data_IF_312505705359
#
_entry.id   IF_312505705359
#
_cell.length_a   1.000
_cell.length_b   1.000
_cell.length_c   1.000
_cell.angle_alpha   90.00
_cell.angle_beta   90.00
_cell.angle_gamma   90.00
#
_symmetry.space_group_name_H-M   'P 1'
#
loop_
_entity.id
_entity.type
_entity.pdbx_description
1 polymer ?
#
# COMPACT_ATOMS: atom_id res chain seq x y z
N UNK A 1 15.34 -20.84 -17.80
CA UNK A 1 16.85 -21.32 -18.09
C UNK A 1 16.66 -20.72 -20.04
N UNK A 2 15.12 -20.96 -20.99
CA UNK A 2 15.90 -20.25 -22.15
C UNK A 2 16.15 -18.70 -21.96
N UNK A 3 15.17 -18.21 -21.35
CA UNK A 3 15.26 -16.42 -21.08
C UNK A 3 16.60 -16.21 -20.22
N UNK A 4 16.68 -16.62 -19.73
CA UNK A 4 17.79 -16.23 -19.18
C UNK A 4 19.44 -16.17 -19.98
N UNK A 5 19.13 -17.89 -21.05
CA UNK A 5 20.20 -17.93 -22.13
C UNK A 5 20.05 -16.88 -23.37
N UNK A 6 18.80 -16.76 -23.57
CA UNK A 6 18.76 -15.23 -24.29
C UNK A 6 19.19 -13.62 -23.85
N UNK A 7 19.31 -13.35 -22.16
CA UNK A 7 19.45 -12.22 -21.77
C UNK A 7 20.95 -12.20 -21.06
N UNK A 8 21.62 -13.43 -21.39
CA UNK A 8 23.24 -13.44 -21.46
C UNK A 8 23.89 -13.23 -22.92
N UNK A 9 23.02 -13.81 -23.79
CA UNK A 9 23.36 -13.32 -24.95
C UNK A 9 23.24 -11.78 -25.60
N UNK A 10 22.09 -11.13 -25.36
CA UNK A 10 21.73 -10.14 -25.33
C UNK A 10 22.96 -9.04 -25.02
N UNK A 11 23.39 -9.31 -23.88
CA UNK A 11 24.14 -8.50 -23.16
C UNK A 11 25.95 -9.00 -23.03
N UNK A 12 26.33 -10.04 -24.34
CA UNK A 12 27.66 -10.20 -24.68
C UNK A 12 28.43 -9.36 -24.87
N UNK A 13 28.38 -8.37 -25.65
CA UNK A 13 29.08 -7.05 -26.17
C UNK A 13 28.94 -6.16 -24.65
N UNK A 14 28.30 -5.92 -24.13
CA UNK A 14 28.37 -5.26 -22.22
C UNK A 14 29.32 -6.10 -21.91
N UNK A 15 29.37 -7.24 -21.24
CA UNK A 15 30.34 -7.76 -20.49
C UNK A 15 31.73 -7.73 -21.51
N UNK A 16 32.26 -8.46 -22.60
CA UNK A 16 32.82 -8.10 -23.38
C UNK A 16 33.79 -6.69 -23.04
N UNK A 17 33.07 -5.31 -23.26
CA UNK A 17 33.50 -3.79 -23.45
C UNK A 17 33.89 -3.37 -21.65
N UNK A 18 33.06 -4.16 -20.76
CA UNK A 18 33.36 -3.94 -19.81
C UNK A 18 34.53 -5.04 -18.89
N UNK A 19 34.68 -6.37 -19.02
CA UNK A 19 35.92 -6.71 -19.03
C UNK A 19 36.94 -6.39 -19.68
N UNK A 20 37.11 -6.23 -20.58
CA UNK A 20 38.30 -5.30 -21.69
C UNK A 20 38.56 -4.33 -20.76
N UNK A 21 37.58 -3.29 -20.69
CA UNK A 21 38.09 -1.97 -19.64
C UNK A 21 38.48 -2.09 -18.32
N UNK A 22 37.97 -3.59 -17.72
CA UNK A 22 38.97 -4.06 -16.15
C UNK A 22 39.71 -4.12 -16.52
N UNK A 23 40.10 -5.01 -17.72
CA UNK A 23 41.46 -5.55 -18.08
C UNK A 23 42.44 -4.51 -18.40
N UNK A 24 42.23 -3.68 -18.74
CA UNK A 24 42.60 -3.06 -19.40
C UNK A 24 43.10 -2.00 -18.04
N UNK A 25 42.39 -1.44 -17.22
CA UNK A 25 42.36 -0.70 -16.16
C UNK A 25 43.30 -1.70 -15.16
N UNK A 26 42.65 -2.91 -15.06
CA UNK A 26 43.60 -3.39 -14.09
C UNK A 26 44.89 -3.64 -14.64
N UNK A 27 45.65 -4.05 -16.05
CA UNK A 27 47.19 -4.10 -16.35
C UNK A 27 47.59 -2.60 -16.19
N UNK A 28 47.09 -1.57 -16.39
CA UNK A 28 47.42 -0.05 -16.20
C UNK A 28 48.09 0.11 -14.72
N UNK A 29 47.02 -0.10 -13.69
CA UNK A 29 47.48 0.03 -12.08
C UNK A 29 48.24 -0.84 -11.55
N UNK A 30 48.25 -2.52 -12.10
CA UNK A 30 49.38 -3.08 -11.92
C UNK A 30 50.70 -2.95 -12.22
N UNK A 31 51.05 -2.29 -13.50
CA UNK A 31 52.02 -1.71 -14.11
C UNK A 31 52.38 -0.70 -13.49
N UNK A 32 51.77 0.63 -12.79
CA UNK A 32 52.11 1.82 -12.13
C UNK A 32 52.35 0.94 -10.48
N UNK A 33 51.94 0.23 -10.02
CA UNK A 33 52.19 -0.81 -9.24
C UNK A 33 53.48 -1.36 -9.25
N UNK A 34 53.70 -2.04 -10.29
CA UNK A 34 54.74 -2.60 -10.21
C UNK A 34 56.01 -1.65 -10.73
N UNK A 35 55.71 -0.48 -10.97
CA UNK A 35 56.90 0.33 -11.17
C UNK A 35 57.11 0.77 -9.57
N UNK A 36 55.82 1.51 -8.85
CA UNK A 36 56.20 1.91 -7.44
C UNK A 36 57.60 0.50 -6.48
N UNK A 37 56.59 -0.77 -6.49
CA UNK A 37 57.17 -1.73 -6.00
C UNK A 37 58.92 -1.69 -6.44
N UNK A 38 58.88 -1.47 -7.60
CA UNK A 38 60.40 -1.74 -8.26
C UNK A 38 61.42 -0.68 -7.46
N UNK A 39 60.88 0.92 -7.48
CA UNK A 39 61.17 1.80 -6.99
C UNK A 39 61.23 1.77 -5.47
N UNK A 40 60.64 0.90 -4.86
CA UNK A 40 60.95 0.73 -3.18
C UNK A 40 61.48 -0.34 -3.26
N UNK A 41 61.50 -1.42 -3.91
CA UNK A 41 62.66 -2.11 -3.78
C UNK A 41 64.34 -2.04 -3.77
N UNK A 42 64.30 -0.60 -4.69
CA UNK A 42 65.72 0.09 -4.64
C UNK A 42 65.82 1.34 -3.81
N UNK A 43 65.15 1.14 -2.42
CA UNK A 43 65.46 1.69 -1.17
C UNK A 43 65.51 0.96 -0.13
N UNK A 44 66.04 -0.49 -0.24
CA UNK A 44 66.06 -1.25 0.70
C UNK A 44 66.15 -0.67 2.20
N UNK A 45 65.74 -1.36 3.56
CA UNK A 45 65.57 -1.69 4.67
C UNK A 45 64.18 -2.00 4.61
N UNK A 46 64.18 -3.33 5.84
CA UNK A 46 63.64 -4.51 6.32
C UNK A 46 61.92 -3.89 6.48
N UNK A 47 61.20 -3.66 5.85
CA UNK A 47 59.68 -3.60 5.69
C UNK A 47 59.20 -3.90 4.52
N UNK A 48 58.54 -4.61 5.05
CA UNK A 48 57.63 -5.57 3.60
C UNK A 48 56.46 -4.49 3.37
N UNK A 49 55.75 -4.34 1.98
CA UNK A 49 55.43 -3.66 1.34
C UNK A 49 54.27 -4.86 1.18
N UNK A 50 52.43 -4.08 1.77
CA UNK A 50 52.13 -3.99 1.09
C UNK A 50 50.99 -3.06 -0.03
N UNK A 51 50.46 -3.67 -0.98
CA UNK A 51 49.83 -2.49 -1.99
C UNK A 51 48.65 -3.48 -2.35
N UNK A 52 47.50 -2.76 -2.46
CA UNK A 52 46.00 -3.17 -3.04
C UNK A 52 45.89 -2.32 -4.17
N UNK A 53 45.25 -3.34 -5.26
CA UNK A 53 44.35 -2.61 -6.45
C UNK A 53 42.95 -3.10 -6.37
N UNK A 54 42.07 -1.86 -6.77
CA UNK A 54 40.62 -2.26 -6.36
C UNK A 54 40.21 -1.94 -7.46
N UNK A 55 38.95 -1.93 -8.54
CA UNK A 55 38.67 -1.85 -9.49
C UNK A 55 36.90 -2.77 -9.54
N UNK A 56 36.08 -1.25 -9.02
CA UNK A 56 34.98 -1.55 -9.09
C UNK A 56 33.64 -0.72 -10.41
N UNK A 57 33.05 -1.58 -10.25
CA UNK A 57 32.07 -0.76 -11.69
C UNK A 57 30.62 -1.50 -11.49
N UNK A 58 30.05 -0.52 -11.20
CA UNK A 58 28.62 -0.84 -10.83
C UNK A 58 27.38 -0.37 -11.98
N UNK A 59 26.56 -0.99 -12.31
CA UNK A 59 25.89 -0.32 -13.74
C UNK A 59 24.51 -0.37 -12.81
N UNK A 60 23.34 0.75 -13.09
CA UNK A 60 22.28 0.51 -12.53
C UNK A 60 21.34 1.32 -13.37
N UNK A 61 20.33 -0.02 -14.17
CA UNK A 61 19.09 0.67 -15.15
C UNK A 61 18.31 0.63 -14.12
N UNK A 62 17.44 2.04 -14.43
CA UNK A 62 15.92 1.61 -13.07
C UNK A 62 15.21 2.71 -14.16
N UNK A 63 14.06 2.08 -14.55
CA UNK A 63 13.17 2.35 -14.97
C UNK A 63 11.55 2.48 -14.60
N UNK A 64 11.08 3.67 -14.24
CA UNK A 64 9.93 3.55 -13.52
C UNK A 64 8.56 5.04 -14.19
N UNK A 65 7.59 3.84 -13.75
CA UNK A 65 7.07 4.46 -14.78
C UNK A 65 5.65 4.48 -13.26
N UNK A 66 4.93 6.08 -12.91
CA UNK A 66 4.09 6.50 -11.85
C UNK A 66 2.70 7.21 -12.03
N UNK A 67 1.89 6.97 -11.77
CA UNK A 67 0.65 7.61 -12.28
C UNK A 67 -0.54 7.62 -10.92
N UNK A 68 -0.46 8.76 -10.84
CA UNK A 68 -1.50 9.37 -9.36
C UNK A 68 -2.35 10.03 -9.56
N UNK A 69 -3.49 9.89 -9.26
CA UNK A 69 -4.93 10.95 -9.10
C UNK A 69 -5.29 10.78 -7.91
N UNK A 70 -4.83 12.36 -7.45
CA UNK A 70 -5.44 12.67 -5.93
C UNK A 70 -7.01 13.59 -6.45
N UNK A 71 -7.35 13.34 -5.41
CA UNK A 71 -9.25 13.96 -5.27
C UNK A 71 -8.53 15.46 -4.14
N UNK A 72 -9.13 16.51 -4.63
CA UNK A 72 -9.18 17.79 -4.67
C UNK A 72 -10.78 17.92 -3.54
N UNK A 73 -10.66 18.02 -2.54
CA UNK A 73 -11.87 17.97 -1.42
C UNK A 73 -12.92 19.89 -2.00
N UNK A 74 -13.86 19.61 -2.35
CA UNK A 74 -14.47 20.89 -2.65
C UNK A 74 -15.33 21.34 -0.90
N UNK A 75 -14.66 22.89 -0.14
CA UNK A 75 -15.30 22.67 1.01
C UNK A 75 -15.97 23.73 1.33
N UNK A 76 -17.44 23.95 1.03
CA UNK A 76 -18.36 24.92 1.34
C UNK A 76 -18.97 25.36 2.87
N UNK A 77 -18.40 25.78 3.56
CA UNK A 77 -18.91 26.61 4.79
C UNK A 77 -19.76 27.70 4.25
N UNK A 78 -20.79 28.03 5.43
CA UNK A 78 -21.41 28.70 5.42
C UNK A 78 -22.59 28.77 6.41
N UNK A 79 -23.44 29.43 6.71
CA UNK A 79 -24.36 29.84 7.99
C UNK A 79 -25.16 28.27 8.14
N UNK A 80 -25.79 28.63 6.97
CA UNK A 80 -27.02 27.20 6.11
C UNK A 80 -26.38 26.70 4.96
N UNK A 81 -26.70 25.26 4.50
CA UNK A 81 -26.45 24.84 3.35
C UNK A 81 -27.62 24.59 3.37
N UNK A 82 -28.30 25.27 1.44
CA UNK A 82 -29.61 24.25 1.30
C UNK A 82 -29.30 24.14 -0.06
N UNK A 83 -29.69 22.22 0.03
CA UNK A 83 -29.74 21.91 -2.00
C UNK A 83 -30.72 21.36 -2.20
N UNK A 84 -31.50 22.06 -2.96
CA UNK A 84 -32.59 21.77 -3.41
C UNK A 84 -32.89 21.22 -5.16
N UNK A 85 -32.87 19.55 -5.59
CA UNK A 85 -32.92 19.19 -7.12
C UNK A 85 -33.89 18.67 -6.72
N UNK A 86 -34.92 19.02 -8.34
CA UNK A 86 -35.99 17.66 -8.93
C UNK A 86 -35.63 16.48 -9.06
N UNK A 87 -34.40 15.84 -8.98
CA UNK A 87 -33.67 14.69 -9.57
C UNK A 87 -32.65 14.51 -8.69
N UNK A 88 -31.91 13.97 -9.49
CA UNK A 88 -30.56 13.17 -8.48
C UNK A 88 -29.67 14.65 -7.94
N UNK A 89 -29.26 14.32 -6.35
CA UNK A 89 -28.25 15.12 -6.11
C UNK A 89 -27.22 14.04 -5.83
N UNK A 90 -25.69 14.86 -5.95
CA UNK A 90 -24.34 14.00 -5.83
C UNK A 90 -23.83 14.69 -4.96
N UNK A 91 -22.96 14.01 -4.41
CA UNK A 91 -21.57 14.98 -3.66
C UNK A 91 -20.90 13.74 -3.39
N UNK A 92 -19.41 14.35 -3.64
CA UNK A 92 -18.24 13.37 -4.12
C UNK A 92 -16.93 14.32 -3.02
N UNK A 93 -16.40 13.10 -1.80
CA UNK A 93 -15.54 13.76 -1.86
C UNK A 93 -15.14 15.19 -0.77
N UNK A 94 -16.36 15.86 -0.92
CA UNK A 94 -16.41 17.38 -0.55
C UNK A 94 -16.84 17.49 1.32
N UNK A 95 -16.75 18.20 1.74
CA UNK A 95 -16.50 18.99 3.03
C UNK A 95 -17.69 20.30 2.91
N UNK A 96 -18.98 19.48 3.49
CA UNK A 96 -20.08 20.67 3.74
C UNK A 96 -19.49 21.14 5.37
N UNK A 97 -20.30 22.14 6.00
CA UNK A 97 -19.78 22.65 7.14
C UNK A 97 -20.92 23.45 7.18
N UNK A 98 -21.94 23.75 8.16
CA UNK A 98 -23.39 24.66 8.23
C UNK A 98 -22.61 24.96 9.87
N UNK A 99 -22.04 25.88 9.80
CA UNK A 99 -21.53 26.48 11.19
C UNK A 99 -22.76 28.08 11.95
N UNK A 100 -23.10 27.60 13.31
CA UNK A 100 -24.13 28.46 13.67
C UNK A 100 -23.24 29.53 14.17
N UNK A 101 -22.15 29.56 14.37
CA UNK A 101 -21.12 30.63 14.98
C UNK A 101 -20.38 32.01 14.37
N UNK A 102 -21.12 31.35 12.80
CA UNK A 102 -20.29 32.71 11.87
C UNK A 102 -21.53 33.26 12.18
N UNK A 103 -22.47 33.72 12.40
CA UNK A 103 -23.65 34.39 12.24
C UNK A 103 -23.17 36.04 12.98
N UNK A 104 -23.11 37.44 12.31
CA UNK A 104 -23.20 38.79 12.96
C UNK A 104 -24.38 38.51 13.77
N UNK A 105 -25.50 37.91 13.66
CA UNK A 105 -26.79 38.22 14.72
C UNK A 105 -27.15 36.61 15.48
N UNK A 106 -26.76 36.95 16.52
CA UNK A 106 -27.05 35.99 17.64
C UNK A 106 -28.55 35.50 17.80
N UNK A 107 -29.13 35.43 16.78
CA UNK A 107 -30.89 35.46 17.66
C UNK A 107 -31.88 34.58 16.18
N UNK A 108 -30.80 33.90 15.62
CA UNK A 108 -31.40 33.27 14.51
C UNK A 108 -31.06 31.47 14.96
N UNK A 109 -31.91 30.86 15.18
CA UNK A 109 -32.06 29.97 16.20
C UNK A 109 -32.12 28.44 14.92
N UNK A 110 -32.37 29.07 13.75
CA UNK A 110 -32.16 28.27 12.22
C UNK A 110 -30.80 28.03 11.27
N UNK A 111 -29.49 28.72 12.52
CA UNK A 111 -28.65 28.66 11.91
C UNK A 111 -27.97 26.92 11.90
N UNK A 112 -26.76 27.00 11.02
CA UNK A 112 -26.12 25.43 11.22
C UNK A 112 -27.13 24.13 10.90
N UNK A 113 -27.81 24.69 9.56
CA UNK A 113 -28.17 23.66 8.96
C UNK A 113 -28.08 23.30 7.98
N UNK A 114 -27.50 21.83 7.51
CA UNK A 114 -27.45 21.21 5.79
C UNK A 114 -29.28 20.63 5.50
N UNK A 115 -29.39 21.56 4.35
CA UNK A 115 -30.71 21.24 4.12
C UNK A 115 -30.46 20.36 2.56
N UNK A 116 -30.73 18.98 2.51
CA UNK A 116 -30.88 18.44 1.20
C UNK A 116 -32.48 18.15 0.86
N UNK A 117 -33.12 18.37 -0.39
CA UNK A 117 -34.13 17.84 -0.85
C UNK A 117 -34.11 17.71 -2.13
N UNK A 118 -34.30 16.30 -2.87
CA UNK A 118 -34.00 15.32 -3.89
C UNK A 118 -34.56 14.58 -4.22
N UNK A 119 -35.13 13.98 -5.24
CA UNK A 119 -35.47 12.76 -5.65
C UNK A 119 -34.48 11.89 -5.19
N UNK A 120 -33.20 11.85 -5.72
CA UNK A 120 -32.53 10.84 -4.96
C UNK A 120 -31.00 11.62 -4.49
N UNK A 121 -30.32 11.13 -3.60
CA UNK A 121 -29.30 11.45 -2.88
C UNK A 121 -28.28 10.63 -2.62
N UNK A 122 -27.09 11.16 -3.43
CA UNK A 122 -25.81 10.02 -3.33
C UNK A 122 -24.88 10.71 -2.57
N UNK A 123 -24.49 10.42 -1.31
CA UNK A 123 -22.84 11.14 -0.98
C UNK A 123 -22.00 9.88 -0.63
N UNK A 124 -21.18 10.46 -1.53
CA UNK A 124 -20.14 9.17 -1.84
C UNK A 124 -18.62 9.56 -1.16
N UNK A 125 -17.73 8.64 -0.98
CA UNK A 125 -15.94 8.70 -0.85
C UNK A 125 -15.39 9.44 -2.24
N UNK A 126 -14.79 10.41 -2.40
CA UNK A 126 -14.04 10.64 -3.56
C UNK A 126 -12.40 9.04 -3.28
N UNK A 127 -12.05 9.44 -4.80
CA UNK A 127 -11.61 8.11 -4.77
C UNK A 127 -9.77 8.98 -5.50
N UNK A 128 -8.74 8.12 -4.72
CA UNK A 128 -7.44 8.47 -5.02
C UNK A 128 -6.34 6.74 -5.41
N UNK A 129 -5.68 7.25 -6.80
CA UNK A 129 -5.01 6.63 -6.93
C UNK A 129 -3.68 6.38 -7.24
N UNK A 130 -2.56 5.66 -6.61
CA UNK A 130 -1.21 5.34 -6.82
C UNK A 130 -1.05 4.70 -7.38
N UNK A 131 -0.15 4.19 -8.98
CA UNK A 131 0.38 2.84 -9.47
C UNK A 131 1.67 3.42 -9.92
N UNK A 132 2.48 2.24 -9.46
CA UNK A 132 3.68 2.56 -9.85
C UNK A 132 4.40 1.08 -10.23
N UNK A 133 5.47 1.04 -11.07
CA UNK A 133 6.10 0.00 -12.15
C UNK A 133 7.33 0.69 -12.04
N UNK A 134 8.57 -0.12 -11.29
CA UNK A 134 9.73 0.28 -11.51
C UNK A 134 10.35 -1.49 -12.15
N UNK A 135 11.64 -1.29 -12.49
CA UNK A 135 12.02 -2.43 -13.14
C UNK A 135 13.65 -2.07 -13.30
N UNK A 136 14.02 -2.23 -12.22
CA UNK A 136 16.02 -2.65 -12.11
C UNK A 136 16.59 -3.43 -12.51
N UNK A 137 17.85 -3.28 -13.14
CA UNK A 137 18.75 -4.24 -13.61
C UNK A 137 20.03 -3.53 -13.00
N UNK A 138 20.61 -4.38 -12.35
CA UNK A 138 22.28 -4.06 -11.88
C UNK A 138 22.90 -5.32 -12.37
N UNK A 139 24.19 -4.40 -12.38
CA UNK A 139 25.35 -5.49 -13.00
C UNK A 139 26.47 -4.80 -12.21
N UNK A 140 27.04 -5.47 -11.53
CA UNK A 140 28.60 -5.24 -11.09
C UNK A 140 29.56 -6.41 -11.34
N UNK A 141 30.76 -5.69 -11.37
CA UNK A 141 32.31 -6.46 -11.52
C UNK A 141 33.08 -5.44 -10.35
N UNK A 142 33.58 -6.44 -9.75
CA UNK A 142 34.61 -6.13 -8.46
C UNK A 142 35.40 -7.26 -8.78
N UNK A 143 36.88 -6.60 -8.88
CA UNK A 143 38.28 -7.29 -8.90
C UNK A 143 39.03 -6.22 -7.92
N UNK A 144 39.43 -7.03 -6.89
CA UNK A 144 40.67 -6.85 -5.64
C UNK A 144 41.78 -7.54 -6.05
N UNK A 145 43.34 -6.65 -5.89
CA UNK A 145 44.28 -7.07 -6.57
C UNK A 145 45.58 -6.98 -5.06
N UNK A 146 45.57 -7.74 -4.28
CA UNK A 146 46.54 -7.60 -3.05
C UNK A 146 48.13 -8.18 -3.13
N UNK A 147 48.97 -7.35 -3.44
CA UNK A 147 50.25 -7.81 -3.28
C UNK A 147 51.60 -7.77 -1.73
N UNK A 148 52.11 -8.49 -1.70
CA UNK A 148 52.34 -8.98 -0.20
C UNK A 148 53.43 -9.71 -0.15
N UNK A 149 54.57 -8.52 0.00
CA UNK A 149 56.09 -9.22 0.31
C UNK A 149 56.17 -9.75 -1.20
N UNK A 150 57.73 -10.57 -1.45
CA UNK A 150 58.06 -10.67 -2.45
C UNK A 150 57.69 -12.25 -3.11
N UNK A 151 56.54 -12.71 -2.68
CA UNK A 151 55.75 -13.96 -2.91
C UNK A 151 54.59 -14.32 -3.28
N UNK A 152 53.64 -13.47 -2.33
CA UNK A 152 52.13 -13.47 -2.63
C UNK A 152 51.43 -12.47 -2.65
N UNK A 153 50.82 -12.76 -3.91
CA UNK A 153 49.74 -11.94 -4.81
C UNK A 153 48.14 -12.24 -4.83
N UNK A 154 47.44 -12.18 -4.36
CA UNK A 154 45.94 -12.72 -3.92
C UNK A 154 45.32 -11.36 -4.71
N UNK A 155 44.72 -12.56 -5.90
CA UNK A 155 43.56 -11.66 -6.87
C UNK A 155 42.41 -12.56 -6.43
N UNK A 156 41.32 -11.44 -6.08
CA UNK A 156 40.02 -12.02 -6.26
C UNK A 156 38.85 -10.76 -6.91
N UNK A 157 37.83 -11.21 -6.92
CA UNK A 157 36.65 -10.67 -8.07
C UNK A 157 35.61 -11.46 -7.74
N UNK A 158 34.31 -10.34 -8.25
CA UNK A 158 33.06 -10.69 -8.37
C UNK A 158 32.31 -10.38 -9.60
N UNK A 159 31.17 -10.90 -10.00
CA UNK A 159 30.51 -10.53 -11.08
C UNK A 159 29.17 -10.73 -10.60
N UNK A 160 28.67 -9.67 -10.83
CA UNK A 160 26.85 -10.32 -10.61
C UNK A 160 25.90 -9.18 -11.48
N UNK A 161 25.13 -9.95 -12.07
CA UNK A 161 23.79 -9.52 -12.85
C UNK A 161 22.58 -10.15 -11.78
N UNK A 162 22.12 -9.36 -11.12
CA UNK A 162 20.10 -9.21 -11.24
C UNK A 162 18.97 -7.84 -11.44
N UNK A 163 18.03 -8.41 -11.58
CA UNK A 163 17.10 -7.88 -12.04
C UNK A 163 15.58 -7.90 -10.94
N UNK A 164 14.89 -6.82 -10.63
CA UNK A 164 13.84 -6.79 -10.51
C UNK A 164 12.93 -5.95 -11.04
N UNK A 165 11.71 -6.82 -11.15
CA UNK A 165 10.23 -5.92 -11.63
C UNK A 165 9.64 -5.56 -9.76
N UNK A 166 8.87 -4.31 -9.86
CA UNK A 166 8.12 -3.95 -8.81
C UNK A 166 6.65 -3.59 -9.12
N UNK A 167 5.51 -3.92 -8.84
CA UNK A 167 4.21 -3.25 -9.62
C UNK A 167 3.52 -2.74 -7.94
N UNK A 168 3.39 -1.81 -7.64
CA UNK A 168 2.35 -1.25 -6.46
C UNK A 168 1.02 -1.19 -7.38
N UNK A 169 -0.02 -1.03 -6.86
CA UNK A 169 -1.33 -0.63 -7.05
C UNK A 169 -2.40 -0.11 -6.04
N UNK A 170 -2.51 1.04 -5.87
CA UNK A 170 -3.27 1.15 -4.46
C UNK A 170 -4.59 2.21 -4.52
N UNK A 171 -5.81 1.80 -4.13
CA UNK A 171 -6.68 2.81 -4.11
C UNK A 171 -6.94 2.88 -2.82
N UNK A 172 -6.84 4.30 -2.46
CA UNK A 172 -7.38 4.83 -1.33
C UNK A 172 -8.96 5.78 -1.66
N UNK A 173 -9.71 5.80 -0.39
CA UNK A 173 -11.22 6.25 -0.67
C UNK A 173 -10.80 7.57 1.08
N UNK A 174 -11.70 8.66 0.26
CA UNK A 174 -11.53 10.11 1.12
C UNK A 174 -12.60 9.91 1.51
N UNK A 175 -13.44 9.87 3.00
CA UNK A 175 -14.95 10.18 2.80
C UNK A 175 -15.38 11.68 2.85
N UNK A 176 -16.63 11.72 2.05
CA UNK A 176 -17.12 12.95 2.14
C UNK A 176 -17.81 13.05 3.81
N UNK A 177 -17.75 15.13 3.89
CA UNK A 177 -17.78 15.34 5.57
C UNK A 177 -19.17 16.04 5.50
N UNK A 178 -20.12 16.19 6.07
CA UNK A 178 -21.14 16.61 6.33
C UNK A 178 -20.49 17.32 7.80
N UNK A 179 -21.18 18.49 8.33
CA UNK A 179 -21.04 18.68 9.66
C UNK A 179 -21.77 20.04 9.73
N UNK A 180 -22.65 19.75 11.02
CA UNK A 180 -23.84 20.71 10.74
C UNK A 180 -24.23 20.82 12.27
N UNK A 181 -25.16 21.67 12.85
CA UNK A 181 -25.58 21.56 13.85
C UNK A 181 -27.17 20.59 14.04
N UNK A 182 -27.69 20.87 12.44
CA UNK A 182 -28.66 19.31 12.45
C UNK A 182 -28.05 19.13 11.01
N UNK A 183 -28.39 18.34 10.83
CA UNK A 183 -28.58 17.28 9.14
C UNK A 183 -29.83 17.12 8.54
N UNK A 184 -30.68 17.37 7.62
CA UNK A 184 -32.35 16.81 7.10
C UNK A 184 -31.59 16.53 5.97
N UNK A 185 -31.98 14.93 5.36
CA UNK A 185 -31.79 14.81 4.11
C UNK A 185 -33.27 14.13 3.76
N UNK A 186 -34.20 14.86 2.85
CA UNK A 186 -35.30 14.63 2.51
C UNK A 186 -35.22 14.05 0.87
N UNK A 187 -35.65 12.90 0.64
CA UNK A 187 -35.45 11.91 -0.17
C UNK A 187 -36.71 11.56 -0.86
N UNK A 188 -36.85 11.62 -1.99
CA UNK A 188 -38.79 10.68 -2.47
C UNK A 188 -38.08 9.60 -3.08
N UNK A 189 -37.22 9.29 -3.16
CA UNK A 189 -36.70 7.88 -3.32
C UNK A 189 -35.48 7.41 -2.63
N UNK A 190 -34.14 7.25 -3.23
CA UNK A 190 -33.56 6.58 -2.73
C UNK A 190 -31.91 7.35 -1.92
N UNK A 191 -31.74 7.10 -1.11
CA UNK A 191 -30.44 8.13 -0.23
C UNK A 191 -28.95 6.64 -0.25
N UNK A 192 -28.22 7.04 -0.74
CA UNK A 192 -27.00 6.28 -0.86
C UNK A 192 -25.79 7.03 -0.29
N UNK A 193 -25.46 6.61 0.95
CA UNK A 193 -24.35 7.56 1.28
C UNK A 193 -23.33 5.66 1.62
N UNK A 194 -22.27 6.58 1.11
CA UNK A 194 -20.98 5.49 0.73
C UNK A 194 -19.38 5.88 0.60
N UNK A 195 -19.08 5.55 2.11
CA UNK A 195 -17.78 6.62 2.46
C UNK A 195 -17.96 7.76 2.65
N UNK A 196 -18.87 8.52 3.83
CA UNK A 196 -19.01 9.29 4.23
C UNK A 196 -19.12 9.58 5.79
N UNK A 197 -18.49 10.76 5.95
CA UNK A 197 -19.04 11.11 7.95
C UNK A 197 -20.03 12.06 7.78
N UNK A 198 -21.13 11.70 8.36
CA UNK A 198 -22.27 12.89 8.32
C UNK A 198 -22.50 12.80 9.97
N UNK A 199 -21.95 14.08 10.69
CA UNK A 199 -21.94 14.54 12.07
C UNK A 199 -23.26 15.83 12.56
N UNK A 200 -23.85 15.70 12.74
CA UNK A 200 -24.62 16.49 13.37
C UNK A 200 -24.52 17.05 15.02
N UNK A 201 -24.03 17.85 15.22
CA UNK A 201 -24.67 18.11 16.92
C UNK A 201 -25.49 18.52 17.63
N UNK A 202 -26.87 18.25 16.57
CA UNK A 202 -28.46 17.83 17.50
C UNK A 202 -28.57 17.37 16.72
N UNK A 203 -29.73 17.23 16.08
CA UNK A 203 -30.55 16.37 15.24
C UNK A 203 -29.71 15.65 13.64
N UNK A 204 -29.85 14.32 12.87
CA UNK A 204 -29.65 14.34 12.01
C UNK A 204 -31.30 13.65 11.94
N UNK A 205 -31.30 14.21 10.69
CA UNK A 205 -33.30 13.61 10.18
C UNK A 205 -32.84 13.10 8.99
N UNK A 206 -33.15 11.67 8.70
CA UNK A 206 -33.66 11.21 7.04
C UNK A 206 -35.01 10.51 6.95
N UNK A 207 -35.33 11.05 5.74
CA UNK A 207 -36.96 10.85 5.30
C UNK A 207 -36.73 10.28 3.79
N UNK A 208 -36.75 9.27 3.74
CA UNK A 208 -36.25 8.84 2.41
C UNK A 208 -37.38 7.29 2.25
N UNK A 209 -37.29 6.59 0.63
CA UNK A 209 -37.97 5.20 0.37
C UNK A 209 -37.09 4.18 0.77
N UNK A 210 -35.84 4.25 0.47
CA UNK A 210 -34.96 3.67 0.55
C UNK A 210 -33.43 3.98 1.13
N UNK A 211 -32.56 3.55 2.09
CA UNK A 211 -31.63 3.92 2.75
C UNK A 211 -30.32 2.82 2.76
N UNK A 212 -29.21 3.01 2.04
CA UNK A 212 -28.25 2.82 2.22
C UNK A 212 -26.99 3.42 2.25
N UNK A 213 -26.29 2.98 3.84
CA UNK A 213 -25.17 3.02 4.35
C UNK A 213 -24.24 1.93 4.57
N UNK A 214 -22.70 2.48 4.06
CA UNK A 214 -21.78 1.59 3.53
C UNK A 214 -20.62 2.10 3.56
N UNK A 215 -19.62 1.52 4.04
CA UNK A 215 -18.33 1.67 4.32
C UNK A 215 -17.47 1.27 3.38
N UNK A 216 -16.28 1.79 2.91
CA UNK A 216 -16.09 1.94 1.68
C UNK A 216 -14.51 0.88 2.06
N UNK A 217 -13.64 0.19 0.81
CA UNK A 217 -12.17 -0.44 1.28
C UNK A 217 -11.29 0.46 0.48
N UNK A 218 -10.18 0.86 0.68
CA UNK A 218 -8.90 0.96 0.55
C UNK A 218 -8.08 -0.07 0.51
N UNK A 219 -7.63 -0.24 -1.08
CA UNK A 219 -7.28 -1.55 -1.79
C UNK A 219 -5.59 -1.09 -2.10
N UNK A 220 -4.64 -2.21 -1.22
CA UNK A 220 -3.04 -2.39 -2.11
C UNK A 220 -2.87 -3.45 -2.43
N UNK A 221 -2.19 -3.29 -3.61
CA UNK A 221 -1.65 -4.85 -4.51
C UNK A 221 -0.16 -4.65 -5.19
N UNK A 222 0.48 -5.25 -4.12
CA UNK A 222 2.12 -5.28 -4.50
C UNK A 222 2.75 -6.65 -4.90
N UNK A 223 3.62 -6.37 -6.01
CA UNK A 223 3.79 -7.70 -6.72
C UNK A 223 5.54 -7.04 -6.72
N UNK A 224 6.28 -8.36 -6.37
CA UNK A 224 7.81 -8.45 -6.55
C UNK A 224 8.27 -9.38 -7.16
N UNK A 225 9.13 -9.16 -8.34
CA UNK A 225 9.71 -10.46 -8.75
C UNK A 225 11.20 -10.04 -8.78
N UNK A 226 11.92 -10.69 -8.57
CA UNK A 226 13.51 -10.81 -9.13
C UNK A 226 14.40 -12.22 -9.32
N UNK A 227 15.17 -11.47 -9.77
CA UNK A 227 16.27 -12.93 -10.08
C UNK A 227 17.56 -12.39 -10.32
N UNK A 228 18.78 -13.19 -9.72
CA UNK A 228 20.16 -12.57 -9.92
C UNK A 228 21.25 -14.33 -10.06
N UNK A 229 21.91 -13.95 -10.72
CA UNK A 229 23.21 -14.36 -11.19
C UNK A 229 24.66 -13.76 -10.19
N UNK A 230 25.49 -14.90 -10.05
CA UNK A 230 26.93 -14.54 -9.46
C UNK A 230 27.95 -15.62 -9.78
N UNK A 231 29.09 -15.26 -9.80
CA UNK A 231 30.19 -15.52 -10.19
C UNK A 231 31.52 -14.74 -9.61
N UNK A 232 32.17 -15.22 -8.21
CA UNK A 232 33.20 -15.49 -8.08
C UNK A 232 34.02 -16.03 -8.32
N UNK A 233 34.97 -15.19 -8.48
CA UNK A 233 37.12 -15.40 -9.28
C UNK A 233 38.38 -15.18 -7.96
N UNK A 234 38.84 -16.51 -7.59
CA UNK A 234 39.72 -15.71 -6.55
C UNK A 234 40.94 -16.34 -7.02
N UNK A 235 42.02 -16.22 -6.36
CA UNK A 235 43.29 -16.81 -6.99
C UNK A 235 43.72 -18.03 -7.65
N UNK A 236 42.71 -18.79 -7.14
CA UNK A 236 43.00 -20.51 -7.47
C UNK A 236 42.03 -20.66 -8.77
N UNK A 237 41.49 -19.65 -9.39
CA UNK A 237 40.21 -19.63 -10.27
C UNK A 237 38.86 -19.42 -10.07
N UNK A 238 37.59 -19.43 -10.15
CA UNK A 238 36.45 -19.90 -10.26
C UNK A 238 36.07 -20.12 -8.62
N UNK A 239 35.14 -19.20 -7.63
CA UNK A 239 35.24 -19.75 -6.57
C UNK A 239 34.33 -20.13 -5.99
N UNK A 240 32.70 -19.19 -6.71
CA UNK A 240 31.26 -19.40 -6.40
C UNK A 240 30.68 -19.41 -7.50
N UNK A 241 29.87 -19.69 -7.43
CA UNK A 241 28.95 -19.63 -8.67
C UNK A 241 26.86 -19.02 -7.69
N UNK A 242 26.18 -17.83 -8.06
CA UNK A 242 25.40 -18.33 -7.08
C UNK A 242 23.89 -18.29 -8.34
N UNK A 243 23.02 -18.42 -8.47
CA UNK A 243 21.99 -17.92 -8.50
C UNK A 243 20.46 -17.53 -7.51
N UNK A 244 19.79 -16.78 -8.03
CA UNK A 244 18.56 -16.48 -6.95
C UNK A 244 17.23 -16.03 -7.76
N UNK A 245 16.23 -16.47 -6.72
CA UNK A 245 15.19 -16.23 -8.02
C UNK A 245 14.11 -15.91 -6.65
N UNK A 246 13.45 -15.20 -6.37
CA UNK A 246 11.91 -14.60 -5.81
C UNK A 246 11.04 -13.71 -6.22
N UNK A 247 10.22 -14.20 -5.60
CA UNK A 247 8.47 -13.79 -5.87
C UNK A 247 7.85 -13.08 -4.49
N UNK A 248 7.26 -12.10 -4.45
CA UNK A 248 6.36 -11.97 -3.19
C UNK A 248 5.20 -10.94 -4.22
N UNK A 249 4.07 -11.73 -3.37
CA UNK A 249 2.62 -10.90 -3.83
C UNK A 249 1.83 -10.42 -2.43
N UNK A 250 1.41 -9.21 -2.47
CA UNK A 250 0.78 -8.74 -1.31
C UNK A 250 -0.53 -8.14 -2.26
N UNK A 251 -1.81 -8.23 -1.45
CA UNK A 251 -2.41 -8.03 -1.62
C UNK A 251 -3.85 -7.33 -0.01
N UNK A 252 -3.92 -6.06 0.23
CA UNK A 252 -4.68 -5.77 1.71
C UNK A 252 -5.98 -5.19 0.77
N UNK A 253 -6.80 -5.39 1.58
CA UNK A 253 -8.15 -4.18 1.64
C UNK A 253 -8.08 -4.07 3.04
N UNK A 254 -8.93 -2.47 3.33
CA UNK A 254 -9.15 -1.83 4.60
C UNK A 254 -10.06 -0.93 4.54
N UNK A 255 -10.98 -1.60 5.47
CA UNK A 255 -12.33 -0.80 5.38
C UNK A 255 -12.21 0.43 6.01
N UNK A 256 -12.78 1.38 5.72
CA UNK A 256 -13.15 2.85 5.64
C UNK A 256 -14.67 3.04 6.34
N UNK A 257 -14.71 3.51 7.54
CA UNK A 257 -15.80 3.46 8.12
C UNK A 257 -16.39 4.37 7.30
N UNK A 258 -18.16 4.43 7.12
CA UNK A 258 -18.88 5.20 7.12
C UNK A 258 -19.65 5.61 8.49
N UNK A 259 -20.16 6.58 8.90
CA UNK A 259 -20.57 6.62 9.97
C UNK A 259 -21.44 7.94 9.64
N UNK A 260 -23.10 7.88 10.95
CA UNK A 260 -23.50 8.49 10.85
C UNK A 260 -24.18 8.87 12.36
N UNK A 261 -23.43 10.05 12.88
CA UNK A 261 -23.48 10.34 14.15
C UNK A 261 -24.55 11.59 14.97
N UNK A 262 -25.30 11.98 15.65
CA UNK A 262 -25.55 13.31 16.06
C UNK A 262 -26.19 12.64 17.85
N UNK A 263 -26.58 14.26 18.32
CA UNK A 263 -27.28 13.84 19.83
C UNK A 263 -28.67 13.19 19.75
N UNK A 264 -29.11 13.85 18.72
CA UNK A 264 -30.75 12.66 18.17
C UNK A 264 -30.55 12.21 16.62
N UNK A 265 -30.77 11.02 16.63
CA UNK A 265 -30.88 10.92 15.14
C UNK A 265 -32.35 9.77 14.69
N UNK A 266 -33.11 10.42 14.02
CA UNK A 266 -34.48 10.20 13.58
C UNK A 266 -34.31 9.74 11.88
N UNK A 267 -34.76 8.34 11.60
CA UNK A 267 -34.30 7.48 10.21
C UNK A 267 -35.82 7.70 9.96
N UNK A 268 -36.35 7.79 8.70
CA UNK A 268 -37.74 7.24 8.54
C UNK A 268 -37.30 7.11 7.34
N UNK A 269 -37.61 5.22 7.17
CA UNK A 269 -37.58 4.55 5.60
C UNK A 269 -38.96 4.69 4.88
N UNK A 270 -39.18 4.37 4.23
CA UNK A 270 -40.65 3.79 3.67
C UNK A 270 -40.62 2.33 3.61
N UNK A 271 -39.48 1.99 2.74
CA UNK A 271 -39.36 0.66 1.79
C UNK A 271 -37.84 -0.31 2.28
N UNK A 272 -36.90 -0.06 2.62
CA UNK A 272 -35.96 -0.81 2.85
C UNK A 272 -34.67 -0.33 3.17
N UNK A 273 -33.61 -0.23 4.37
CA UNK A 273 -32.88 -0.13 5.61
C UNK A 273 -31.50 -1.19 4.65
N UNK A 274 -30.61 -0.57 4.25
CA UNK A 274 -29.40 -1.34 4.44
C UNK A 274 -28.12 -1.09 4.95
N UNK A 275 -27.48 -1.47 5.63
CA UNK A 275 -26.50 -1.66 6.50
C UNK A 275 -25.00 -2.64 6.17
N UNK A 276 -24.21 -1.69 5.54
CA UNK A 276 -22.65 -2.77 5.07
C UNK A 276 -22.23 -2.17 6.17
N UNK A 277 -20.99 -2.89 6.79
CA UNK A 277 -19.97 -2.25 7.91
C UNK A 277 -19.92 -0.86 8.11
N UNK A 278 -20.99 -0.15 8.18
CA UNK A 278 -21.10 1.04 8.29
C UNK A 278 -21.78 1.45 10.17
N UNK A 279 -21.78 2.56 10.63
CA UNK A 279 -22.33 2.87 11.96
C UNK A 279 -23.14 3.57 11.94
N UNK A 280 -24.61 3.67 12.76
CA UNK A 280 -25.96 4.55 12.67
C UNK A 280 -25.58 5.03 14.18
N UNK A 281 -24.92 6.02 14.93
CA UNK A 281 -25.58 5.97 16.34
C UNK A 281 -26.09 7.42 16.82
N UNK A 282 -26.62 7.58 17.68
CA UNK A 282 -26.76 8.84 18.79
C UNK A 282 -25.80 8.99 19.68
N UNK A 283 -25.09 9.99 19.80
CA UNK A 283 -23.80 9.93 20.79
C UNK A 283 -23.89 11.58 21.70
N UNK A 284 -23.56 12.11 22.76
CA UNK A 284 -23.65 13.04 22.86
C UNK A 284 -22.67 13.93 22.34
N UNK A 285 -22.83 15.03 21.85
CA UNK A 285 -21.68 15.96 21.11
C UNK A 285 -20.94 16.56 22.58
N UNK A 286 -19.72 16.01 23.17
CA UNK A 286 -19.01 16.52 23.82
C UNK A 286 -18.59 15.48 24.76
N UNK A 287 -19.35 14.02 24.93
CA UNK A 287 -18.45 13.37 25.57
C UNK A 287 -17.14 12.70 24.52
N UNK A 288 -16.28 12.44 24.92
CA UNK A 288 -14.80 12.29 24.80
C UNK A 288 -14.55 10.69 24.15
N UNK A 289 -15.56 9.94 24.54
CA UNK A 289 -15.35 8.44 24.62
C UNK A 289 -16.88 7.83 23.55
N UNK A 290 -17.43 8.86 23.19
CA UNK A 290 -18.22 8.60 21.89
C UNK A 290 -19.57 7.75 22.41
N UNK A 291 -19.60 7.56 23.36
CA UNK A 291 -20.84 6.83 23.87
C UNK A 291 -21.93 6.78 22.95
N UNK A 292 -22.77 5.53 22.28
CA UNK A 292 -24.23 5.89 22.29
C UNK A 292 -25.32 6.21 23.83
N UNK A 293 -25.86 7.10 23.16
CA UNK A 293 -27.05 7.89 24.33
C UNK A 293 -28.25 7.54 24.07
N UNK A 294 -28.81 6.23 23.13
CA UNK A 294 -29.82 5.45 23.04
C UNK A 294 -30.89 6.85 22.39
N UNK A 295 -30.44 7.19 21.86
CA UNK A 295 -31.40 8.50 20.93
C UNK A 295 -31.44 7.88 19.67
N UNK A 296 -31.21 6.93 19.40
CA UNK A 296 -31.66 6.29 17.84
C UNK A 296 -32.82 6.12 18.04
N UNK A 297 -33.65 7.17 16.50
CA UNK A 297 -34.83 6.89 16.47
C UNK A 297 -35.09 6.21 14.82
N UNK A 298 -35.06 5.07 14.43
CA UNK A 298 -35.49 4.47 13.20
C UNK A 298 -36.20 3.45 12.70
N UNK A 299 -37.29 3.91 11.54
CA UNK A 299 -38.33 3.22 10.84
C UNK A 299 -37.87 2.98 9.77
N UNK A 300 -38.55 1.65 9.46
CA UNK A 300 -38.41 0.69 7.87
C UNK A 300 -38.95 -0.23 8.15
N UNK A 301 -39.67 -1.17 6.83
CA UNK A 301 -40.12 -1.66 6.64
C UNK A 301 -39.58 -3.07 6.79
N UNK A 302 -38.30 -2.80 5.91
CA UNK A 302 -37.63 -3.98 6.09
C UNK A 302 -35.95 -3.78 6.59
N UNK A 303 -35.10 -3.83 7.16
CA UNK A 303 -33.66 -4.29 7.61
C UNK A 303 -32.73 -5.29 7.27
N UNK A 304 -31.55 -4.38 6.53
CA UNK A 304 -30.50 -5.95 5.92
C UNK A 304 -29.40 -5.07 6.38
N UNK A 305 -28.22 -6.05 6.83
CA UNK A 305 -27.38 -5.66 8.16
C UNK A 305 -26.11 -6.76 7.14
N UNK A 306 -25.12 -6.50 7.41
CA UNK A 306 -23.90 -7.40 6.49
C UNK A 306 -22.61 -6.51 6.96
N UNK A 307 -21.37 -7.22 7.03
CA UNK A 307 -20.08 -6.80 7.91
C UNK A 307 -19.66 -6.79 5.96
N UNK A 308 -18.44 -5.80 6.43
CA UNK A 308 -17.02 -5.76 5.65
C UNK A 308 -15.83 -5.92 6.25
N UNK A 309 -15.18 -6.81 5.44
CA UNK A 309 -13.60 -7.26 5.78
C UNK A 309 -12.69 -6.78 5.26
N UNK A 310 -11.35 -6.12 6.22
CA UNK A 310 -10.39 -5.58 6.28
C UNK A 310 -9.30 -7.29 6.19
N UNK A 311 -8.80 -7.15 4.84
CA UNK A 311 -7.95 -8.60 4.59
C UNK A 311 -6.62 -8.19 4.21
N UNK A 312 -5.39 -9.11 4.75
CA UNK A 312 -4.73 -8.30 4.18
C UNK A 312 -3.80 -10.14 3.83
N UNK A 313 -3.15 -10.36 2.26
CA UNK A 313 -2.81 -11.40 2.23
C UNK A 313 -1.11 -11.57 1.36
N UNK A 314 -0.47 -11.89 2.11
CA UNK A 314 1.10 -11.46 1.46
C UNK A 314 1.63 -13.13 1.26
N UNK A 315 2.35 -12.99 0.46
CA UNK A 315 3.16 -14.31 -0.14
C UNK A 315 4.35 -14.33 -0.50
N UNK A 316 5.37 -14.73 -0.43
CA UNK A 316 6.50 -14.42 -0.70
C UNK A 316 7.34 -15.97 -0.66
N UNK A 317 8.31 -15.85 -2.06
CA UNK A 317 8.81 -17.45 -2.29
C UNK A 317 10.14 -16.82 -2.73
N UNK A 318 11.36 -17.58 -2.21
CA UNK A 318 12.68 -17.41 -3.12
C UNK A 318 13.14 -18.46 -2.95
N UNK A 319 14.02 -19.25 -4.11
CA UNK A 319 14.80 -20.62 -4.18
C UNK A 319 16.39 -19.19 -4.45
N UNK A 320 17.48 -19.91 -3.65
CA UNK A 320 18.64 -19.62 -4.17
C UNK A 320 19.63 -20.94 -3.85
N UNK A 321 20.53 -20.79 -4.86
CA UNK A 321 21.54 -22.00 -5.17
C UNK A 321 22.86 -21.20 -5.12
N UNK A 322 23.62 -21.68 -4.26
CA UNK A 322 25.11 -21.22 -4.40
C UNK A 322 26.28 -22.44 -4.36
N UNK A 323 27.14 -22.44 -4.84
CA UNK A 323 27.84 -23.60 -5.41
C UNK A 323 29.10 -22.66 -4.99
N UNK A 324 30.47 -22.86 -3.69
CA UNK A 324 31.54 -22.81 -4.23
C UNK A 324 32.63 -23.57 -3.60
N UNK A 325 34.12 -23.53 -4.36
CA UNK A 325 34.88 -24.62 -3.67
C UNK A 325 36.49 -23.91 -4.41
N UNK A 326 37.36 -24.37 -3.87
CA UNK A 326 39.21 -24.26 -4.11
C UNK A 326 39.34 -24.78 -4.88
N UNK A 327 39.70 -24.36 -5.94
CA UNK A 327 40.08 -25.11 -7.05
C UNK A 327 41.90 -24.84 -7.31
N UNK A 328 42.01 -25.51 -6.11
CA UNK A 328 43.46 -25.80 -6.32
C UNK A 328 44.04 -27.24 -6.93
N UNK A 329 45.12 -27.05 -7.47
CA UNK A 329 45.52 -28.26 -8.68
C UNK A 329 45.22 -29.48 -8.21
N UNK A 330 44.27 -30.20 -9.40
CA UNK A 330 43.88 -31.64 -10.17
C UNK A 330 42.90 -32.35 -9.00
N UNK A 331 42.45 -31.84 -8.49
CA UNK A 331 40.98 -32.31 -7.65
C UNK A 331 40.12 -30.85 -7.59
N UNK A 332 39.35 -30.97 -8.32
CA UNK A 332 38.24 -30.34 -7.95
C UNK A 332 36.85 -30.67 -7.00
N UNK A 333 37.91 -29.93 -5.67
CA UNK A 333 36.57 -29.97 -4.65
C UNK A 333 35.76 -28.63 -4.19
N UNK A 334 34.50 -29.32 -4.41
CA UNK A 334 33.39 -28.51 -4.18
C UNK A 334 33.50 -28.35 -2.52
N UNK A 335 33.75 -27.56 -2.14
CA UNK A 335 33.50 -27.28 -0.41
C UNK A 335 32.34 -26.72 -0.09
N UNK A 336 31.53 -25.99 -0.67
CA UNK A 336 29.97 -25.80 -0.61
C UNK A 336 29.10 -25.72 -1.33
N UNK A 337 27.96 -26.29 -1.32
CA UNK A 337 26.46 -26.34 -2.08
C UNK A 337 25.81 -25.66 -0.75
N UNK A 338 25.31 -24.75 -0.92
CA UNK A 338 23.75 -24.34 -0.10
C UNK A 338 22.64 -24.38 -1.16
N UNK A 339 21.37 -24.60 -0.88
CA UNK A 339 20.32 -24.55 -1.41
C UNK A 339 19.53 -23.58 -0.11
N UNK A 340 19.07 -22.51 -0.78
CA UNK A 340 18.32 -21.66 0.16
C UNK A 340 17.23 -20.99 -0.25
N UNK A 341 15.58 -22.14 0.74
CA UNK A 341 14.76 -22.19 0.36
C UNK A 341 13.50 -21.36 1.12
N UNK A 342 13.15 -20.07 0.70
CA UNK A 342 11.83 -19.40 1.89
C UNK A 342 10.47 -19.80 1.39
N UNK A 343 9.75 -19.42 2.01
CA UNK A 343 7.69 -19.76 1.62
C UNK A 343 7.05 -18.77 2.68
N UNK A 344 7.26 -17.67 2.72
CA UNK A 344 6.60 -16.82 3.70
C UNK A 344 4.95 -16.51 2.98
N UNK A 345 4.09 -16.82 4.08
CA UNK A 345 2.54 -16.93 3.93
C UNK A 345 1.72 -16.12 4.88
N UNK A 346 1.62 -14.68 5.47
CA UNK A 346 0.69 -14.40 6.39
C UNK A 346 -0.18 -13.87 5.63
N UNK A 347 -1.39 -14.05 6.38
CA UNK A 347 -3.02 -14.08 5.90
C UNK A 347 -3.85 -13.43 7.32
N UNK A 348 -4.49 -12.26 7.35
CA UNK A 348 -4.95 -11.60 8.15
C UNK A 348 -6.64 -11.36 7.64
N UNK A 349 -7.75 -11.37 8.51
CA UNK A 349 -9.20 -10.80 8.05
C UNK A 349 -9.54 -10.48 9.43
N UNK A 350 -10.24 -9.09 9.74
CA UNK A 350 -10.76 -8.58 10.36
C UNK A 350 -11.99 -8.11 10.11
N UNK A 351 -13.21 -8.18 10.62
CA UNK A 351 -14.64 -7.92 10.42
C UNK A 351 -15.03 -6.54 10.92
N UNK A 352 -15.18 -6.02 9.84
CA UNK A 352 -16.12 -4.45 10.94
C UNK A 352 -17.56 -4.66 10.27
N UNK A 353 -18.00 -4.59 11.53
CA UNK A 353 -19.76 -4.86 11.27
C UNK A 353 -20.34 -3.77 11.46
N UNK A 354 -21.60 -3.88 10.45
CA UNK A 354 -23.29 -3.09 10.41
C UNK A 354 -23.52 -3.05 11.78
N UNK A 355 -23.30 -1.19 12.46
CA UNK A 355 -23.98 -1.17 13.55
C UNK A 355 -24.89 -0.01 13.73
N UNK A 356 -25.88 -0.31 14.36
CA UNK A 356 -27.05 0.58 14.91
C UNK A 356 -26.58 0.77 16.34
N UNK A 357 -26.58 2.23 16.98
CA UNK A 357 -27.04 2.50 18.13
C UNK A 357 -28.18 2.26 18.95
N UNK A 358 -28.24 1.92 20.13
CA UNK A 358 -29.62 1.71 21.19
C UNK A 358 -30.72 3.08 21.17
N UNK A 359 -31.89 2.94 21.11
CA UNK A 359 -32.71 3.18 20.75
C UNK A 359 -34.21 2.64 20.38
N UNK A 360 -35.25 3.67 19.70
CA UNK A 360 -36.48 2.93 19.01
C UNK A 360 -35.91 2.50 17.51
N UNK A 361 -36.28 1.24 17.44
CA UNK A 361 -35.75 0.53 15.91
C UNK A 361 -37.05 -0.28 16.11
N UNK A 362 -37.57 0.05 14.68
CA UNK A 362 -39.21 -0.41 14.65
C UNK A 362 -39.02 -0.90 13.06
N UNK A 363 -39.15 -2.15 12.90
CA UNK A 363 -39.11 -3.11 11.18
C UNK A 363 -40.55 -3.04 11.32
N UNK A 364 -41.30 -2.63 10.29
CA UNK A 364 -42.74 -3.12 9.86
C UNK A 364 -42.83 -4.93 9.60
N UNK A 365 -42.02 -5.28 8.83
CA UNK A 365 -42.07 -6.28 8.05
C UNK A 365 -40.86 -7.56 8.77
N UNK A 366 -40.96 -7.83 9.51
CA UNK A 366 -40.58 -9.24 10.67
C UNK A 366 -41.22 -10.30 10.16
N UNK A 367 -40.83 -10.36 8.86
CA UNK A 367 -40.87 -12.16 8.10
C UNK A 367 -40.81 -12.92 9.58
N UNK A 368 -41.87 -13.04 10.00
CA UNK A 368 -41.78 -14.42 11.18
C UNK A 368 -41.66 -16.08 10.80
N UNK A 369 -41.39 -15.78 9.46
CA UNK A 369 -41.49 -17.55 8.96
C UNK A 369 -40.37 -17.85 8.07
N UNK A 370 -39.32 -17.10 8.84
CA UNK A 370 -38.08 -17.97 8.98
C UNK A 370 -37.40 -18.69 10.03
N UNK A 371 -37.92 -19.57 10.53
CA UNK A 371 -37.70 -20.71 11.84
C UNK A 371 -36.15 -21.15 11.95
N UNK A 372 -35.44 -20.08 12.26
CA UNK A 372 -33.93 -20.32 12.99
C UNK A 372 -33.59 -18.70 13.24
N UNK A 373 -33.82 -18.43 14.41
CA UNK A 373 -33.37 -17.40 15.10
C UNK A 373 -31.78 -17.55 15.70
N UNK A 374 -30.57 -17.47 14.50
CA UNK A 374 -29.57 -17.05 15.24
C UNK A 374 -29.53 -16.01 15.75
N UNK A 375 -28.94 -15.79 17.09
CA UNK A 375 -29.58 -14.52 17.75
C UNK A 375 -28.44 -13.95 17.13
N UNK A 376 -29.39 -12.22 16.81
CA UNK A 376 -28.66 -11.23 16.43
C UNK A 376 -27.93 -10.80 18.32
N UNK A 377 -26.66 -11.40 18.43
CA UNK A 377 -26.13 -10.50 19.32
C UNK A 377 -25.25 -9.04 19.21
N UNK A 378 -26.33 -8.20 19.72
CA UNK A 378 -25.96 -6.68 19.82
C UNK A 378 -24.35 -6.56 20.17
#
# INVERSE_FOLDING_TARGET
>A
MSELVGDLQADKKYYQTNIALAASSLAAKTTALAAQLATAAASSGTYGFNAGIEFDIDALERQLQAQQTQSIASNLIANNININTNKTTTIVGSNLQANANNAVNSNNTNNGQININSQNLNILSSQDTNNTKSSTQHKKLECLLYVYGTNSSNLSGSISRDSSTSTSQQTTHNNTNLTATNINLNTTQDTKIKGANLQATNQLNIDTKNLEVSSVQNKHKAKTRSQGASLGIGSSGVNSVGFNQSKADENSKTVLLTSMTAKQVNINTQAHTQLTGSLIAATDTGDKDGNDNGQLNLTTNSLSASSLNTTTNNKSNSIGLNAGGNANTNSAKLNRVSLDYTNNKHNSKTKVLATLGSGNIQIADIDQNNSNPSPIQF
#
